data_IF_536804444785
#
_entry.id   IF_536804444785
#
_cell.length_a   1.000
_cell.length_b   1.000
_cell.length_c   1.000
_cell.angle_alpha   90.00
_cell.angle_beta   90.00
_cell.angle_gamma   90.00
#
_symmetry.space_group_name_H-M   'P 1'
#
loop_
_entity.id
_entity.type
_entity.pdbx_description
1 polymer ?
#
# COMPACT_ATOMS: atom_id res chain seq x y z
N UNK A 1 22.71 21.93 -21.97
CA UNK A 1 23.45 20.48 -21.64
C UNK A 1 22.35 19.53 -21.60
N UNK A 2 21.70 18.30 -22.93
CA UNK A 2 20.75 17.61 -22.90
C UNK A 2 20.96 16.73 -21.28
N UNK A 3 19.74 15.95 -20.40
CA UNK A 3 19.52 15.39 -19.41
C UNK A 3 20.23 14.09 -19.77
N UNK A 4 20.51 13.56 -20.50
CA UNK A 4 20.91 12.30 -20.99
C UNK A 4 22.10 12.50 -21.27
N UNK A 5 23.32 13.26 -21.53
CA UNK A 5 24.82 13.39 -21.54
C UNK A 5 25.28 13.67 -19.98
N UNK A 6 24.31 14.40 -19.02
CA UNK A 6 24.90 14.51 -17.58
C UNK A 6 24.87 13.19 -17.26
N UNK A 7 23.67 12.10 -17.25
CA UNK A 7 23.61 11.04 -16.73
C UNK A 7 24.82 10.23 -17.34
N UNK A 8 24.94 10.18 -18.91
CA UNK A 8 26.02 9.44 -19.22
C UNK A 8 27.45 9.69 -18.63
N UNK A 9 28.13 10.87 -17.96
CA UNK A 9 28.79 11.32 -17.33
C UNK A 9 29.26 10.94 -16.22
N UNK A 10 27.84 11.41 -15.31
CA UNK A 10 27.94 10.55 -13.61
C UNK A 10 28.27 9.59 -13.77
N UNK A 11 27.57 8.54 -14.74
CA UNK A 11 27.87 7.10 -14.91
C UNK A 11 29.11 6.53 -14.70
N UNK A 12 29.77 7.46 -16.25
CA UNK A 12 31.53 6.84 -16.35
C UNK A 12 32.02 7.23 -15.19
N UNK A 13 31.32 8.70 -14.29
CA UNK A 13 32.36 8.36 -13.03
C UNK A 13 32.37 7.91 -11.85
N UNK A 14 31.75 6.93 -11.92
CA UNK A 14 31.07 6.12 -10.81
C UNK A 14 31.86 4.40 -10.39
N UNK A 15 32.07 4.40 -9.48
CA UNK A 15 32.80 2.85 -9.33
C UNK A 15 31.27 1.80 -10.05
N UNK A 16 32.37 0.77 -10.26
CA UNK A 16 31.47 -0.28 -10.99
C UNK A 16 29.84 -0.90 -10.31
N UNK A 17 30.99 -1.28 -8.96
CA UNK A 17 29.52 -1.53 -7.91
C UNK A 17 28.29 -0.30 -7.85
N UNK A 18 28.07 1.05 -8.25
CA UNK A 18 27.23 1.87 -8.15
C UNK A 18 26.68 1.93 -9.40
N UNK A 19 27.28 1.34 -10.46
CA UNK A 19 26.44 1.19 -12.10
C UNK A 19 26.01 -0.11 -11.76
N UNK A 20 25.95 -1.27 -11.18
CA UNK A 20 25.14 -2.41 -11.31
C UNK A 20 24.12 -1.21 -10.80
N UNK A 21 24.09 -0.72 -8.89
CA UNK A 21 22.77 -0.54 -8.74
C UNK A 21 22.51 0.46 -10.00
N UNK A 22 22.82 1.11 -10.35
CA UNK A 22 21.76 1.79 -11.28
C UNK A 22 21.15 1.41 -12.31
N UNK A 23 21.49 0.13 -12.60
CA UNK A 23 21.25 -0.76 -13.67
C UNK A 23 19.94 -1.90 -13.00
N UNK A 24 19.98 -2.00 -11.63
CA UNK A 24 19.20 -2.59 -10.88
C UNK A 24 18.08 -1.56 -10.78
N UNK A 25 18.11 -0.40 -10.34
CA UNK A 25 17.31 1.22 -10.12
C UNK A 25 16.30 0.92 -11.65
N UNK A 26 17.12 0.91 -12.75
CA UNK A 26 16.30 0.94 -14.16
C UNK A 26 15.62 -0.45 -14.49
N UNK A 27 15.74 -1.27 -13.87
CA UNK A 27 15.15 -2.71 -13.90
C UNK A 27 14.12 -2.32 -13.09
N UNK A 28 14.01 -1.91 -11.81
CA UNK A 28 12.86 -1.72 -10.91
C UNK A 28 11.99 -0.37 -11.43
N UNK A 29 12.38 0.65 -12.12
CA UNK A 29 11.64 1.42 -12.62
C UNK A 29 11.22 0.86 -13.68
N UNK A 30 12.16 0.01 -14.76
CA UNK A 30 10.69 -0.47 -15.75
C UNK A 30 9.69 -1.52 -15.53
N UNK A 31 10.53 -2.39 -14.53
CA UNK A 31 8.95 -3.24 -13.92
C UNK A 31 7.87 -2.36 -13.15
N UNK A 32 8.14 -1.30 -12.41
CA UNK A 32 7.13 -1.08 -11.81
C UNK A 32 6.30 -0.10 -12.42
N UNK A 33 6.49 0.73 -13.77
CA UNK A 33 6.20 1.11 -14.78
C UNK A 33 5.00 0.15 -15.89
N UNK A 34 5.80 -1.05 -16.43
CA UNK A 34 5.30 -2.28 -16.75
C UNK A 34 3.86 -2.94 -16.19
N UNK A 35 4.06 -2.80 -14.86
CA UNK A 35 3.23 -3.32 -13.81
C UNK A 35 2.30 -2.33 -12.94
N UNK A 36 2.84 -1.24 -13.12
CA UNK A 36 2.11 -0.15 -12.52
C UNK A 36 0.33 -0.20 -12.76
N UNK A 37 -0.43 -1.10 -11.40
CA UNK A 37 -1.56 -0.74 -11.54
C UNK A 37 -1.80 0.86 -11.73
N UNK A 38 -2.18 1.31 -13.30
CA UNK A 38 -3.15 2.28 -13.05
C UNK A 38 -4.37 2.64 -11.67
N UNK A 39 -3.89 3.11 -11.02
CA UNK A 39 -4.27 2.95 -9.70
C UNK A 39 -5.54 3.67 -10.02
N UNK A 40 -6.69 2.82 -10.70
CA UNK A 40 -7.67 3.40 -10.98
C UNK A 40 -8.38 3.09 -9.88
N UNK A 41 -8.59 4.51 -8.54
CA UNK A 41 -9.47 4.51 -7.70
C UNK A 41 -10.75 4.41 -8.13
N UNK A 42 -10.98 4.17 -8.76
CA UNK A 42 -13.13 3.64 -8.83
C UNK A 42 -12.80 3.23 -7.63
N UNK A 43 -13.77 4.31 -7.06
CA UNK A 43 -14.52 3.57 -5.76
C UNK A 43 -15.16 2.39 -5.62
N UNK A 44 -14.18 1.68 -4.67
CA UNK A 44 -15.02 0.34 -4.00
C UNK A 44 -16.49 0.58 -3.95
N UNK A 45 -17.21 0.04 -4.24
CA UNK A 45 -18.51 -0.09 -4.12
C UNK A 45 -18.54 -0.85 -2.44
N UNK A 46 -18.77 -0.12 -1.37
CA UNK A 46 -19.33 -1.00 -0.37
C UNK A 46 -21.23 -1.31 0.06
N UNK A 47 -21.76 -0.90 -0.89
CA UNK A 47 -23.61 -0.55 -0.73
C UNK A 47 -24.04 -2.08 -0.65
N UNK A 48 -23.52 -3.08 -1.42
CA UNK A 48 -23.54 -4.74 -1.79
C UNK A 48 -22.45 -5.59 -1.43
N UNK A 49 -21.71 -5.43 -0.78
CA UNK A 49 -20.78 -5.97 0.03
C UNK A 49 -21.56 -7.00 0.84
N UNK A 50 -21.19 -8.45 0.66
CA UNK A 50 -21.63 -9.58 2.23
C UNK A 50 -21.75 -9.41 3.28
N UNK A 51 -20.20 -8.16 3.57
CA UNK A 51 -20.16 -8.19 5.07
C UNK A 51 -20.96 -6.41 5.59
N UNK A 52 -21.56 -6.05 4.39
CA UNK A 52 -22.70 -5.04 5.25
C UNK A 52 -23.50 -5.37 5.63
N UNK A 53 -24.15 -5.07 7.18
CA UNK A 53 -24.98 -5.39 7.63
C UNK A 53 -24.89 -6.73 8.65
N UNK A 54 -23.66 -7.42 8.82
CA UNK A 54 -23.22 -8.84 9.22
C UNK A 54 -23.72 -8.68 11.09
N UNK A 55 -23.50 -7.43 11.31
CA UNK A 55 -23.98 -7.25 12.49
C UNK A 55 -25.34 -6.53 12.87
N UNK A 56 -26.16 -6.52 12.27
CA UNK A 56 -27.70 -5.68 12.10
C UNK A 56 -28.59 -6.24 12.93
N UNK A 57 -28.47 -7.91 12.74
CA UNK A 57 -29.24 -8.38 13.45
C UNK A 57 -28.90 -8.74 15.31
N UNK A 58 -27.57 -8.06 15.39
CA UNK A 58 -26.19 -8.21 17.14
C UNK A 58 -27.54 -7.39 18.19
N UNK A 59 -28.46 -7.80 19.00
CA UNK A 59 -28.86 -6.42 19.82
C UNK A 59 -27.56 -6.07 21.14
N UNK A 60 -26.77 -6.91 21.09
CA UNK A 60 -25.35 -6.35 21.54
C UNK A 60 -24.83 -5.34 20.68
N UNK A 61 -24.68 -5.29 19.75
CA UNK A 61 -24.03 -4.28 19.10
C UNK A 61 -24.72 -2.76 18.43
N UNK A 62 -26.02 -2.71 19.28
CA UNK A 62 -26.92 -1.77 19.16
C UNK A 62 -25.57 -0.17 19.93
N UNK A 63 -25.18 -0.88 20.81
CA UNK A 63 -24.07 0.37 21.08
C UNK A 63 -22.48 -0.29 21.02
N UNK A 64 -21.83 -0.72 20.12
CA UNK A 64 -21.00 -1.04 19.15
C UNK A 64 -19.81 -0.77 20.44
N UNK A 65 -19.96 0.63 20.96
CA UNK A 65 -18.95 1.40 22.00
C UNK A 65 -18.58 -0.05 23.29
N UNK A 66 -20.16 0.23 24.15
CA UNK A 66 -20.00 -0.77 25.14
C UNK A 66 -19.92 -2.03 25.05
N UNK A 67 -19.80 -2.62 23.97
CA UNK A 67 -19.67 -3.88 23.69
C UNK A 67 -18.73 -4.53 23.32
N UNK A 68 -17.41 -3.50 22.78
CA UNK A 68 -16.01 -3.16 22.71
C UNK A 68 -15.44 -3.39 23.88
N UNK A 69 -15.93 -1.77 25.07
CA UNK A 69 -15.12 -1.85 26.13
C UNK A 69 -15.96 -3.17 27.34
N UNK A 70 -16.94 -3.84 27.10
CA UNK A 70 -17.10 -5.08 27.72
C UNK A 70 -15.97 -5.83 27.46
N UNK A 71 -15.94 -6.41 26.43
CA UNK A 71 -15.08 -7.69 25.83
C UNK A 71 -13.90 -7.16 26.37
N UNK A 72 -13.44 -6.34 26.33
CA UNK A 72 -11.94 -5.89 26.42
C UNK A 72 -11.50 -6.04 28.30
N UNK A 73 -12.61 -5.11 29.07
CA UNK A 73 -12.90 -5.72 30.18
C UNK A 73 -12.64 -7.33 30.77
N UNK A 74 -13.68 -8.14 30.40
CA UNK A 74 -13.37 -9.57 30.67
C UNK A 74 -12.35 -9.96 29.84
N UNK A 75 -11.78 -9.81 28.92
CA UNK A 75 -10.73 -10.63 28.39
C UNK A 75 -9.01 -9.96 28.78
N UNK A 76 -8.89 -8.87 29.19
CA UNK A 76 -7.71 -8.11 29.33
C UNK A 76 -7.46 -7.79 30.81
N UNK A 77 -8.56 -7.86 32.20
CA UNK A 77 -8.35 -7.75 33.50
C UNK A 77 -8.09 -9.12 34.46
N UNK A 78 -6.78 -9.21 33.79
CA UNK A 78 -5.78 -10.33 34.36
C UNK A 78 -4.76 -9.38 35.29
#
# INVERSE_FOLDING_TARGET
MPLLEQIQKDLASLPEDAQQMVIYFICFLKQYYKNSPTCSTKPFNLDNQPFVGMWQDRPDMQDSTAWVRQIRKQQWQR
#
